data_IF_416680864931
#
_entry.id   IF_416680864931
#
_cell.length_a   1.000
_cell.length_b   1.000
_cell.length_c   1.000
_cell.angle_alpha   90.00
_cell.angle_beta   90.00
_cell.angle_gamma   90.00
#
_symmetry.space_group_name_H-M   'P 1'
#
loop_
_entity.id
_entity.type
_entity.pdbx_description
1 polymer ?
#
# COMPACT_ATOMS: atom_id res chain seq x y z
N UNK A 1 -38.25 -44.61 28.09
CA UNK A 1 -38.52 -44.63 26.72
C UNK A 1 -38.94 -43.04 26.51
N UNK A 2 -37.42 -42.30 25.99
CA UNK A 2 -37.51 -40.93 25.77
C UNK A 2 -37.48 -40.55 24.50
N UNK A 3 -38.47 -39.49 24.28
CA UNK A 3 -38.70 -39.23 22.34
C UNK A 3 -37.44 -38.27 22.18
N UNK A 4 -36.97 -38.29 21.54
CA UNK A 4 -36.01 -37.18 20.97
C UNK A 4 -36.50 -36.66 20.09
N UNK A 5 -37.17 -35.86 19.85
CA UNK A 5 -37.17 -34.59 18.67
C UNK A 5 -36.24 -33.98 18.23
N UNK A 6 -36.17 -34.98 16.93
CA UNK A 6 -35.41 -34.22 15.82
C UNK A 6 -35.77 -32.49 15.41
N UNK A 7 -34.91 -31.95 15.78
CA UNK A 7 -34.61 -30.30 15.57
C UNK A 7 -34.11 -30.20 14.58
N UNK A 8 -34.01 -30.20 13.50
CA UNK A 8 -33.57 -29.57 11.85
C UNK A 8 -32.65 -28.54 12.39
N UNK A 9 -31.43 -28.64 11.94
CA UNK A 9 -30.53 -27.02 11.66
C UNK A 9 -32.26 -26.26 10.55
N UNK A 10 -32.55 -25.12 11.00
CA UNK A 10 -32.45 -24.32 9.79
C UNK A 10 -31.90 -24.21 8.88
N UNK A 11 -32.24 -24.20 7.22
CA UNK A 11 -31.19 -24.01 6.53
C UNK A 11 -30.51 -22.26 6.76
N UNK A 12 -29.11 -22.17 6.54
CA UNK A 12 -28.44 -21.38 6.91
C UNK A 12 -28.09 -20.50 5.56
N UNK A 13 -28.96 -19.63 5.42
CA UNK A 13 -29.00 -18.46 4.57
C UNK A 13 -27.47 -18.10 3.79
N UNK A 14 -27.16 -18.66 3.18
CA UNK A 14 -26.11 -17.98 2.91
C UNK A 14 -26.41 -16.71 1.77
N UNK A 15 -25.55 -16.23 2.24
CA UNK A 15 -25.67 -14.90 1.36
C UNK A 15 -25.46 -15.34 -0.15
N UNK A 16 -26.58 -14.47 -1.11
CA UNK A 16 -26.78 -15.04 -1.94
C UNK A 16 -25.69 -13.96 -3.16
N UNK A 17 -24.71 -14.47 -3.89
CA UNK A 17 -23.88 -14.19 -4.59
C UNK A 17 -24.26 -13.34 -5.66
N UNK A 18 -25.04 -13.33 -6.10
CA UNK A 18 -26.14 -12.03 -6.92
C UNK A 18 -26.01 -10.52 -6.42
N UNK A 19 -25.88 -10.69 -5.15
CA UNK A 19 -26.07 -8.61 -4.51
C UNK A 19 -25.10 -8.37 -4.39
N UNK A 20 -23.94 -7.72 -5.21
CA UNK A 20 -23.51 -6.95 -5.21
C UNK A 20 -23.90 -5.62 -5.59
N UNK A 21 -24.15 -5.20 -4.17
CA UNK A 21 -24.76 -3.60 -4.40
C UNK A 21 -24.13 -2.61 -4.89
N UNK A 22 -25.60 -1.76 -5.98
CA UNK A 22 -24.60 -0.91 -6.63
C UNK A 22 -23.34 -0.02 -5.87
N UNK A 23 -22.43 0.45 -7.04
CA UNK A 23 -21.55 1.39 -6.31
C UNK A 23 -21.97 2.51 -5.63
N UNK A 24 -21.97 2.44 -3.98
CA UNK A 24 -22.71 3.45 -3.30
C UNK A 24 -21.63 4.10 -2.52
N UNK A 25 -21.36 5.38 -1.96
CA UNK A 25 -21.09 6.11 -1.74
C UNK A 25 -20.37 5.69 0.05
N UNK A 26 -21.47 5.02 0.42
CA UNK A 26 -21.37 4.64 1.89
C UNK A 26 -20.24 3.43 2.02
N UNK A 27 -20.51 2.38 1.16
CA UNK A 27 -19.89 1.06 0.49
C UNK A 27 -18.18 1.41 0.20
N UNK A 28 -17.93 2.51 -0.29
CA UNK A 28 -16.81 2.58 -0.89
C UNK A 28 -15.67 2.37 0.24
N UNK A 29 -15.08 1.09 -0.29
CA UNK A 29 -13.33 0.93 0.40
C UNK A 29 -13.03 1.53 1.32
N UNK A 30 -12.17 1.34 2.09
CA UNK A 30 -11.34 2.24 2.86
C UNK A 30 -10.03 2.29 2.27
N UNK A 31 -9.73 1.35 1.64
CA UNK A 31 -8.38 0.89 0.83
C UNK A 31 -8.23 1.33 -0.48
N UNK A 32 -9.89 2.15 -0.83
CA UNK A 32 -9.62 2.99 -2.32
C UNK A 32 -8.42 3.31 -2.72
N UNK A 33 -7.55 4.68 -1.76
CA UNK A 33 -6.45 5.01 -2.15
C UNK A 33 -5.48 4.18 -2.28
N UNK A 34 -5.76 2.89 -2.12
CA UNK A 34 -4.74 1.80 -3.21
C UNK A 34 -4.34 2.38 -4.23
N UNK A 35 -5.47 2.98 -5.40
CA UNK A 35 -4.99 3.01 -6.58
C UNK A 35 -4.25 4.47 -7.39
N UNK A 36 -4.28 5.24 -6.27
CA UNK A 36 -3.78 6.75 -6.03
C UNK A 36 -1.90 5.79 -5.62
N UNK A 37 -1.92 5.48 -4.74
CA UNK A 37 -0.49 4.96 -4.32
C UNK A 37 -0.32 3.83 -5.62
N UNK A 38 -0.18 2.77 -6.10
CA UNK A 38 -0.65 1.84 -7.17
C UNK A 38 0.30 3.08 -8.33
N UNK A 39 -0.99 3.59 -8.66
CA UNK A 39 -0.58 4.59 -10.40
C UNK A 39 0.09 5.62 -9.88
N UNK A 40 0.22 6.32 -8.75
CA UNK A 40 1.63 7.36 -8.58
C UNK A 40 2.87 6.57 -8.60
N UNK A 41 3.19 5.23 -8.43
CA UNK A 41 4.54 4.49 -8.29
C UNK A 41 5.05 3.78 -9.32
N UNK A 42 3.75 3.44 -10.28
CA UNK A 42 3.97 2.71 -11.51
C UNK A 42 4.50 4.14 -12.73
N UNK A 43 3.79 5.45 -12.12
CA UNK A 43 4.37 6.65 -12.75
C UNK A 43 5.73 6.92 -12.43
N UNK A 44 6.23 7.18 -11.54
CA UNK A 44 7.40 7.50 -11.23
C UNK A 44 8.56 6.13 -11.34
N UNK A 45 8.51 4.97 -11.55
CA UNK A 45 9.05 4.51 -11.62
C UNK A 45 9.63 4.39 -13.47
N UNK A 46 8.01 4.85 -14.54
CA UNK A 46 8.11 4.95 -15.63
C UNK A 46 8.87 6.32 -16.08
N UNK A 47 9.21 7.20 -14.95
CA UNK A 47 10.07 8.54 -14.70
C UNK A 47 11.23 8.16 -14.79
N UNK A 48 11.19 7.48 -13.80
CA UNK A 48 13.23 6.79 -13.40
C UNK A 48 13.77 6.19 -14.96
N UNK A 49 12.64 5.36 -15.44
CA UNK A 49 13.37 4.52 -16.37
C UNK A 49 13.31 4.87 -17.57
N UNK A 50 13.14 6.18 -17.60
CA UNK A 50 13.35 7.24 -19.08
C UNK A 50 12.16 7.32 -20.25
N UNK A 51 10.34 7.02 -19.39
CA UNK A 51 9.24 6.83 -19.73
C UNK A 51 8.56 8.00 -20.23
N UNK A 52 8.93 9.24 -20.38
CA UNK A 52 8.80 10.27 -19.89
C UNK A 52 7.19 10.40 -20.40
N UNK A 53 7.10 10.51 -21.52
CA UNK A 53 5.25 10.82 -22.03
C UNK A 53 4.50 9.92 -21.09
N UNK A 54 4.39 8.59 -20.90
CA UNK A 54 3.91 7.50 -19.58
C UNK A 54 3.80 8.27 -18.52
N UNK A 55 5.24 8.44 -18.22
CA UNK A 55 5.05 8.73 -16.86
C UNK A 55 3.91 9.95 -16.55
N UNK A 56 4.20 11.07 -17.56
CA UNK A 56 3.55 12.75 -17.12
C UNK A 56 1.90 12.08 -17.59
N UNK A 57 1.37 11.18 -18.05
CA UNK A 57 0.35 10.95 -19.01
C UNK A 57 -0.42 9.86 -17.29
N UNK A 58 0.62 9.40 -16.77
CA UNK A 58 -0.01 8.70 -15.39
C UNK A 58 -0.01 9.87 -14.45
N UNK A 59 0.91 10.27 -14.05
CA UNK A 59 0.95 11.72 -13.37
C UNK A 59 -0.45 12.05 -12.98
N UNK A 60 -0.73 12.86 -14.28
CA UNK A 60 -1.92 13.47 -14.31
C UNK A 60 -2.98 12.96 -14.37
N UNK A 61 -3.13 11.51 -14.30
CA UNK A 61 -4.25 10.25 -14.08
C UNK A 61 -4.30 10.47 -12.58
N UNK A 62 -3.35 10.65 -12.03
CA UNK A 62 -2.85 10.32 -10.64
C UNK A 62 -3.19 11.80 -9.46
N UNK A 63 -3.22 12.80 -10.19
CA UNK A 63 -3.41 13.74 -9.76
C UNK A 63 -5.53 13.67 -9.52
N UNK A 64 -6.16 13.56 -11.19
CA UNK A 64 -7.56 13.36 -11.02
C UNK A 64 -7.84 12.66 -10.11
N UNK A 65 -7.65 11.18 -10.12
CA UNK A 65 -7.74 10.19 -9.30
C UNK A 65 -7.75 10.52 -7.63
N UNK A 66 -6.57 11.60 -6.86
CA UNK A 66 -6.75 11.80 -6.08
C UNK A 66 -7.48 12.72 -5.57
N UNK A 67 -7.86 13.74 -6.45
CA UNK A 67 -8.94 14.71 -5.81
C UNK A 67 -10.19 14.25 -6.17
N UNK A 68 -10.65 13.39 -6.95
CA UNK A 68 -12.03 12.41 -6.76
C UNK A 68 -11.70 11.39 -5.53
N UNK A 69 -11.00 10.93 -4.88
CA UNK A 69 -10.69 10.18 -4.35
C UNK A 69 -11.23 11.52 -2.68
N UNK A 70 -10.61 12.23 -2.72
CA UNK A 70 -10.52 13.40 -1.51
C UNK A 70 -12.12 13.72 -1.20
N UNK A 71 -12.52 14.28 -2.91
CA UNK A 71 -14.24 14.57 -2.51
C UNK A 71 -14.75 13.13 -2.58
N UNK A 72 -14.75 11.68 -2.59
CA UNK A 72 -15.91 10.90 -2.52
C UNK A 72 -15.37 10.68 -0.93
N UNK A 73 -14.28 10.37 -0.15
CA UNK A 73 -13.80 9.98 1.22
C UNK A 73 -15.02 11.05 2.18
N UNK A 74 -14.56 13.06 1.72
CA UNK A 74 -14.96 13.82 2.38
C UNK A 74 -16.38 13.40 2.31
N UNK A 75 -17.09 13.56 1.15
CA UNK A 75 -18.45 13.21 1.09
C UNK A 75 -19.19 12.03 1.72
N UNK A 76 -18.31 10.95 2.32
CA UNK A 76 -18.44 9.52 2.88
C UNK A 76 -18.71 10.00 4.28
N UNK A 77 -17.49 10.96 4.30
CA UNK A 77 -17.43 11.13 6.22
C UNK A 77 -18.40 12.44 6.48
N UNK A 78 -18.84 12.77 5.66
CA UNK A 78 -20.15 13.88 5.99
C UNK A 78 -21.25 12.94 5.94
N UNK A 79 -21.62 12.54 4.59
CA UNK A 79 -23.02 11.87 4.82
C UNK A 79 -22.99 10.29 5.21
N UNK A 80 -22.03 9.61 5.47
CA UNK A 80 -22.18 8.35 6.59
C UNK A 80 -20.76 8.57 7.15
N UNK A 81 -21.09 9.18 8.57
CA UNK A 81 -20.13 9.36 9.31
C UNK A 81 -19.84 7.83 10.19
N UNK A 82 -21.11 7.49 10.79
CA UNK A 82 -20.98 6.61 11.59
C UNK A 82 -20.74 5.15 10.90
N UNK A 83 -20.45 5.11 9.79
CA UNK A 83 -19.88 3.96 8.49
C UNK A 83 -18.29 4.47 8.61
N UNK A 84 -17.96 5.72 7.98
CA UNK A 84 -16.30 6.00 7.93
C UNK A 84 -15.39 5.58 9.35
N UNK A 85 -15.89 6.54 10.22
CA UNK A 85 -15.21 5.95 11.30
C UNK A 85 -15.47 4.86 12.10
N UNK A 86 -16.58 3.99 11.83
CA UNK A 86 -16.97 2.44 12.61
C UNK A 86 -15.93 1.68 11.47
N UNK A 87 -15.57 1.76 10.29
CA UNK A 87 -14.57 1.19 9.86
C UNK A 87 -13.13 1.23 10.12
N UNK A 88 -13.29 2.17 11.02
CA UNK A 88 -11.61 2.52 11.71
C UNK A 88 -11.45 1.43 12.94
N UNK A 89 -12.43 0.77 13.41
CA UNK A 89 -12.84 -0.14 14.56
C UNK A 89 -12.71 -1.70 13.91
N UNK A 90 -12.90 -2.01 12.74
CA UNK A 90 -12.70 -3.07 12.34
C UNK A 90 -11.25 -3.63 11.74
N UNK A 91 -11.11 -4.68 12.18
CA UNK A 91 -9.63 -4.82 12.41
C UNK A 91 -8.90 -5.28 10.88
N UNK A 92 -10.18 -5.76 9.46
CA UNK A 92 -9.51 -6.17 8.38
C UNK A 92 -9.76 -4.73 7.33
N UNK A 93 -10.36 -3.76 7.83
CA UNK A 93 -11.03 -3.21 7.21
C UNK A 93 -9.88 -1.46 7.42
N UNK A 94 -9.78 -1.48 8.79
CA UNK A 94 -9.39 -0.11 9.30
C UNK A 94 -8.12 0.51 8.90
N UNK A 95 -6.89 -0.80 8.64
CA UNK A 95 -5.48 -0.78 7.92
C UNK A 95 -5.96 -0.02 6.57
N UNK A 96 -7.20 -0.84 6.00
CA UNK A 96 -7.14 0.03 4.59
C UNK A 96 -6.69 1.72 4.50
N UNK A 97 -7.30 2.47 5.49
CA UNK A 97 -7.17 3.89 5.58
C UNK A 97 -5.69 4.50 5.53
N UNK A 98 -4.86 3.56 6.49
CA UNK A 98 -3.63 4.01 5.55
C UNK A 98 -2.86 4.35 4.35
N UNK A 99 -3.74 3.36 3.22
CA UNK A 99 -3.61 3.90 1.76
C UNK A 99 -3.34 5.29 1.34
N UNK A 100 -4.54 5.78 2.22
CA UNK A 100 -4.74 7.77 2.33
C UNK A 100 -3.27 8.39 2.58
N UNK A 101 -2.95 7.69 3.50
CA UNK A 101 -1.02 8.08 3.97
C UNK A 101 -0.18 8.03 2.77
N UNK A 102 0.42 6.32 2.36
CA UNK A 102 0.32 6.38 1.58
C UNK A 102 0.60 6.92 0.05
N UNK A 103 -0.80 7.18 -0.33
CA UNK A 103 -0.75 7.90 -2.12
C UNK A 103 -0.44 9.24 -1.59
N UNK A 104 -0.98 9.67 -0.38
CA UNK A 104 -0.89 11.18 -0.37
C UNK A 104 0.72 11.27 -0.55
N UNK A 105 1.42 10.93 -0.08
CA UNK A 105 2.87 10.38 0.08
C UNK A 105 3.41 10.24 -1.15
N UNK A 106 3.23 9.43 -1.70
CA UNK A 106 3.55 8.89 -3.27
C UNK A 106 3.44 10.08 -3.72
N UNK A 107 2.31 11.01 -3.95
CA UNK A 107 1.56 12.06 -4.95
C UNK A 107 2.73 13.21 -4.79
N UNK A 108 3.03 13.58 -2.95
CA UNK A 108 4.12 14.12 -3.25
C UNK A 108 5.47 14.05 -3.57
N UNK A 109 5.90 12.68 -3.34
CA UNK A 109 6.91 12.60 -4.35
C UNK A 109 7.01 12.91 -5.72
N UNK A 110 6.06 12.71 -6.42
CA UNK A 110 5.72 12.93 -7.41
C UNK A 110 5.89 14.11 -8.06
N UNK A 111 5.52 15.11 -7.38
CA UNK A 111 5.56 16.92 -7.32
C UNK A 111 6.84 17.23 -7.13
N UNK A 112 7.63 16.77 -6.28
CA UNK A 112 8.81 16.99 -6.29
C UNK A 112 10.21 16.53 -6.92
N UNK A 113 9.55 15.14 -7.78
CA UNK A 113 10.72 14.34 -8.15
C UNK A 113 10.50 14.55 -9.63
N UNK A 114 8.61 15.03 -10.66
CA UNK A 114 9.02 14.63 -11.79
C UNK A 114 8.13 16.28 -12.41
N UNK A 115 7.92 16.87 -11.31
CA UNK A 115 7.65 18.47 -11.41
C UNK A 115 8.74 19.51 -10.77
N UNK A 116 9.40 18.97 -9.69
CA UNK A 116 10.41 20.06 -8.97
C UNK A 116 9.46 20.78 -8.50
N UNK A 117 7.95 20.94 -7.80
CA UNK A 117 7.40 21.11 -7.59
C UNK A 117 7.50 21.35 -6.00
N UNK A 118 8.55 21.98 -5.49
CA UNK A 118 8.58 21.95 -3.59
C UNK A 118 7.28 22.06 -2.97
N UNK A 119 6.68 23.31 -3.52
CA UNK A 119 5.28 23.43 -2.62
C UNK A 119 4.47 22.99 -2.77
N UNK A 120 4.18 22.57 -3.55
CA UNK A 120 3.03 21.29 -3.14
C UNK A 120 3.50 19.94 -2.82
N UNK A 121 4.50 19.50 -3.28
CA UNK A 121 5.26 18.51 -2.61
C UNK A 121 5.03 18.62 -0.80
N UNK A 122 5.81 19.59 -0.35
CA UNK A 122 5.53 20.25 1.36
C UNK A 122 4.61 20.00 1.37
N UNK A 123 3.10 20.65 1.02
CA UNK A 123 1.84 20.54 1.32
C UNK A 123 1.60 19.37 1.35
N UNK A 124 1.04 18.85 0.62
CA UNK A 124 0.94 16.86 0.49
C UNK A 124 1.48 16.32 1.22
N UNK A 125 2.98 16.34 1.56
CA UNK A 125 3.96 15.85 2.83
C UNK A 125 3.27 16.05 3.97
N UNK A 126 3.30 17.31 4.17
CA UNK A 126 2.60 18.00 5.48
C UNK A 126 0.93 17.39 6.03
N UNK A 127 0.38 17.27 5.14
CA UNK A 127 -1.23 16.47 4.73
C UNK A 127 -0.96 15.14 5.00
N UNK A 128 0.04 14.25 4.49
CA UNK A 128 0.20 12.89 4.99
C UNK A 128 0.96 12.67 5.89
N UNK A 129 1.58 13.73 6.86
CA UNK A 129 1.77 13.36 8.03
C UNK A 129 1.33 14.17 9.05
N UNK A 130 -0.37 14.46 8.75
CA UNK A 130 -1.20 14.32 9.51
C UNK A 130 -2.23 13.54 9.35
N UNK A 131 -2.24 13.10 8.77
CA UNK A 131 -2.94 11.28 8.40
C UNK A 131 -2.91 10.76 8.78
N UNK A 132 -0.95 10.55 8.87
CA UNK A 132 -0.50 9.67 9.56
C UNK A 132 -0.90 9.34 11.03
N UNK A 133 -0.24 10.50 11.41
CA UNK A 133 -0.68 10.68 13.00
C UNK A 133 -2.01 10.41 13.45
N UNK A 134 -3.15 11.44 12.63
CA UNK A 134 -4.61 10.80 12.65
C UNK A 134 -4.66 9.24 13.03
N UNK A 135 -4.60 8.61 11.65
CA UNK A 135 -4.64 7.47 11.81
C UNK A 135 -4.07 6.76 12.22
N UNK A 136 -2.61 6.67 12.56
CA UNK A 136 -2.09 5.64 13.24
C UNK A 136 -2.57 5.55 14.47
N UNK A 137 -2.56 6.82 15.75
CA UNK A 137 -2.88 6.58 16.62
C UNK A 137 -4.76 6.31 16.54
N UNK A 138 -5.62 6.84 16.08
CA UNK A 138 -6.97 6.54 15.82
C UNK A 138 -6.92 5.15 16.14
N UNK A 139 -6.25 4.44 14.95
CA UNK A 139 -6.77 2.77 14.61
C UNK A 139 -6.38 2.53 15.55
N UNK A 140 -4.73 2.65 16.01
CA UNK A 140 -4.23 1.56 16.99
C UNK A 140 -4.60 1.51 18.35
N UNK A 141 -5.35 2.75 18.45
CA UNK A 141 -5.69 3.03 20.09
C UNK A 141 -7.28 2.05 20.31
N UNK A 142 -7.94 2.25 18.75
CA UNK A 142 -9.15 1.88 18.92
C UNK A 142 -9.17 0.28 19.28
N UNK A 143 -8.27 -0.54 17.86
CA UNK A 143 -8.07 -1.67 18.43
C UNK A 143 -7.75 -2.37 19.68
N UNK A 144 -6.53 -1.21 19.91
CA UNK A 144 -6.25 -1.79 21.33
C UNK A 144 -7.04 -1.86 22.44
N UNK A 145 -7.83 -0.97 22.33
CA UNK A 145 -8.55 -0.80 23.52
C UNK A 145 -10.03 -1.72 23.70
N UNK A 146 -10.44 -2.19 22.38
CA UNK A 146 -11.71 -2.56 22.12
C UNK A 146 -11.95 -4.20 22.91
N UNK A 147 -12.63 -4.36 23.45
CA UNK A 147 -13.44 -5.05 24.47
C UNK A 147 -13.30 -6.73 23.94
N UNK A 148 -14.28 -6.97 22.50
CA UNK A 148 -14.46 -8.11 21.52
C UNK A 148 -13.31 -8.15 20.12
N UNK A 149 -12.46 -8.62 20.49
CA UNK A 149 -11.41 -8.77 19.49
C UNK A 149 -11.48 -10.20 18.49
N UNK A 150 -11.44 -10.25 17.37
CA UNK A 150 -11.25 -11.19 16.67
C UNK A 150 -10.27 -12.04 16.97
N UNK A 151 -10.27 -13.84 16.46
CA UNK A 151 -9.24 -14.17 16.91
C UNK A 151 -8.11 -13.97 16.03
N UNK A 152 -6.27 -14.48 15.95
CA UNK A 152 -5.49 -13.82 15.03
C UNK A 152 -5.76 -14.83 13.58
N UNK A 153 -6.06 -15.52 13.63
CA UNK A 153 -6.94 -15.97 12.19
C UNK A 153 -7.90 -15.32 11.59
N UNK A 154 -8.28 -14.62 11.96
CA UNK A 154 -9.23 -13.58 11.72
C UNK A 154 -8.95 -11.98 11.58
N UNK A 155 -8.25 -11.73 12.53
CA UNK A 155 -7.96 -10.43 13.07
C UNK A 155 -6.78 -10.03 11.98
N UNK A 156 -5.91 -10.61 11.44
CA UNK A 156 -4.83 -10.23 10.84
C UNK A 156 -4.50 -10.30 9.40
N UNK A 157 -3.93 -9.76 8.26
CA UNK A 157 -3.64 -10.01 7.32
C UNK A 157 -2.81 -9.08 6.53
N UNK A 158 -2.27 -9.29 5.30
CA UNK A 158 -1.18 -8.63 4.58
C UNK A 158 -1.74 -7.04 4.86
N UNK A 159 -3.19 -6.42 4.50
CA UNK A 159 -4.11 -4.78 4.55
C UNK A 159 -2.98 -4.45 6.01
N UNK A 160 -2.91 -5.38 7.21
CA UNK A 160 -2.20 -4.56 7.99
C UNK A 160 -0.79 -3.57 7.90
N UNK A 161 0.29 -4.56 6.92
CA UNK A 161 1.28 -4.07 6.38
C UNK A 161 0.92 -2.57 5.66
N UNK A 162 -0.31 -1.95 5.42
CA UNK A 162 -0.70 -0.52 4.88
C UNK A 162 0.15 0.44 5.74
N UNK A 163 0.06 0.19 7.16
CA UNK A 163 0.79 0.65 8.50
C UNK A 163 2.41 0.88 8.16
N UNK A 164 2.77 0.28 7.59
CA UNK A 164 4.80 -0.21 7.22
C UNK A 164 4.49 0.90 5.65
N UNK A 165 3.75 0.29 5.14
CA UNK A 165 3.61 1.50 3.66
C UNK A 165 3.24 2.93 3.50
N UNK A 166 2.63 2.99 4.48
CA UNK A 166 2.51 4.93 4.59
C UNK A 166 3.74 5.17 5.48
N UNK A 167 4.30 4.97 6.48
CA UNK A 167 5.11 5.19 7.66
C UNK A 167 6.24 5.53 6.33
N UNK A 168 7.06 4.86 5.35
CA UNK A 168 7.61 4.64 4.60
C UNK A 168 7.66 5.44 3.83
N UNK A 169 6.62 5.51 2.93
CA UNK A 169 5.68 6.99 2.40
C UNK A 169 6.61 8.16 2.98
N UNK A 170 6.04 8.26 4.18
CA UNK A 170 6.81 9.83 5.08
C UNK A 170 8.38 10.09 4.89
N UNK A 171 8.72 8.30 5.13
CA UNK A 171 10.08 8.42 4.96
C UNK A 171 10.94 8.60 3.67
N UNK A 172 10.26 8.54 2.69
CA UNK A 172 10.66 8.45 1.24
C UNK A 172 10.42 10.17 1.00
N UNK A 173 8.96 10.92 0.56
CA UNK A 173 8.60 12.23 0.91
C UNK A 173 9.50 12.83 1.57
N UNK A 174 9.87 12.69 2.94
CA UNK A 174 10.90 13.60 3.69
C UNK A 174 12.15 13.53 3.18
N UNK A 175 12.94 12.26 2.56
CA UNK A 175 14.26 12.26 2.33
C UNK A 175 14.43 12.88 0.77
N UNK A 176 13.04 13.03 -0.05
CA UNK A 176 12.97 13.58 -1.31
C UNK A 176 13.06 15.56 -0.77
N UNK A 177 12.05 15.60 -0.10
CA UNK A 177 12.12 16.86 0.14
C UNK A 177 13.21 17.76 1.01
N UNK A 178 14.29 17.18 2.14
CA UNK A 178 15.47 17.74 2.57
C UNK A 178 16.64 17.46 1.03
N UNK A 179 16.18 17.05 -0.17
CA UNK A 179 17.24 16.87 -0.87
C UNK A 179 16.85 18.50 -1.96
N UNK A 180 15.92 18.80 -1.57
CA UNK A 180 15.27 20.25 -2.54
C UNK A 180 15.27 21.40 -1.41
N UNK A 181 15.79 21.51 -0.09
CA UNK A 181 15.64 22.75 0.90
C UNK A 181 16.84 22.78 1.42
N UNK A 182 17.40 23.89 1.97
CA UNK A 182 18.70 24.29 2.49
C UNK A 182 18.62 24.16 4.18
N UNK A 183 19.72 24.26 4.63
CA UNK A 183 19.93 24.16 5.79
C UNK A 183 18.93 25.39 6.95
N UNK A 184 18.68 24.81 8.12
CA UNK A 184 18.86 24.09 8.75
C UNK A 184 17.54 22.62 8.26
N UNK A 185 16.86 23.05 7.94
CA UNK A 185 15.59 22.23 7.53
C UNK A 185 16.03 20.99 6.78
N UNK A 186 17.04 21.07 6.25
CA UNK A 186 17.64 19.36 5.40
C UNK A 186 17.77 19.02 6.57
N UNK A 187 18.57 18.94 8.01
CA UNK A 187 18.57 17.87 8.99
C UNK A 187 17.96 17.53 9.19
N UNK A 188 16.27 17.99 10.06
CA UNK A 188 14.98 17.93 10.26
C UNK A 188 14.47 17.28 9.79
N UNK A 189 14.67 17.08 8.51
CA UNK A 189 13.90 16.38 7.71
C UNK A 189 14.68 14.73 7.29
N UNK A 190 15.93 14.79 7.16
CA UNK A 190 16.85 13.67 6.96
C UNK A 190 16.72 12.65 8.65
N UNK A 191 16.31 13.62 9.59
CA UNK A 191 16.06 12.52 11.15
C UNK A 191 14.49 12.23 10.70
N UNK A 192 13.48 12.95 10.25
CA UNK A 192 12.23 12.63 10.11
C UNK A 192 12.24 11.30 9.39
N UNK A 193 13.01 11.48 8.09
CA UNK A 193 13.34 10.26 7.16
C UNK A 193 13.58 8.83 7.66
N UNK A 194 14.67 9.16 8.26
CA UNK A 194 15.86 7.90 9.52
C UNK A 194 14.37 7.87 10.22
N UNK A 195 13.80 8.39 11.45
CA UNK A 195 13.12 7.76 12.24
C UNK A 195 12.01 7.08 11.73
N UNK A 196 11.13 7.56 10.67
CA UNK A 196 10.15 6.79 10.06
C UNK A 196 10.45 5.87 9.19
N UNK A 197 11.46 5.49 8.56
CA UNK A 197 12.46 4.52 8.02
C UNK A 197 12.84 3.28 9.43
N UNK A 198 13.30 3.34 10.27
CA UNK A 198 13.46 2.25 11.51
C UNK A 198 12.26 2.10 11.87
N UNK A 199 11.43 2.65 12.31
CA UNK A 199 10.12 2.68 12.65
C UNK A 199 9.11 1.55 11.88
N UNK A 200 9.30 2.08 10.74
CA UNK A 200 8.58 0.94 9.75
C UNK A 200 9.01 0.04 9.88
N UNK A 201 10.06 0.07 9.66
CA UNK A 201 11.05 -1.71 9.63
C UNK A 201 10.77 -2.47 11.16
N UNK A 202 10.95 -1.66 12.11
CA UNK A 202 10.41 -2.28 13.47
C UNK A 202 8.70 -3.37 13.27
N UNK A 203 8.16 -1.79 12.85
CA UNK A 203 6.26 -2.37 12.76
C UNK A 203 6.24 -3.88 11.41
N UNK A 204 7.40 -3.58 10.38
CA UNK A 204 6.88 -4.63 9.37
C UNK A 204 7.34 -6.34 10.16
N UNK A 205 8.18 -5.99 11.17
CA UNK A 205 9.04 -6.92 11.92
C UNK A 205 7.73 -7.88 13.04
N UNK A 206 7.20 -7.03 13.51
CA UNK A 206 6.07 -7.61 14.38
C UNK A 206 4.88 -8.14 14.01
N UNK A 207 4.56 -7.17 12.85
CA UNK A 207 3.37 -7.81 11.98
C UNK A 207 3.72 -8.81 10.94
N UNK A 208 4.84 -9.17 10.48
CA UNK A 208 4.97 -9.93 9.68
C UNK A 208 5.46 -10.97 10.41
N UNK A 209 5.71 -11.36 11.23
CA UNK A 209 5.88 -12.27 12.43
C UNK A 209 4.47 -12.99 12.51
N UNK A 210 3.78 -11.88 12.80
CA UNK A 210 2.21 -12.32 13.21
C UNK A 210 1.38 -13.38 12.51
N UNK A 211 1.83 -12.38 10.93
CA UNK A 211 1.41 -12.75 9.60
C UNK A 211 1.70 -14.27 9.11
N UNK A 212 2.75 -14.24 9.20
CA UNK A 212 3.92 -15.50 8.79
C UNK A 212 3.30 -16.78 9.77
N UNK A 213 3.06 -16.42 11.13
CA UNK A 213 2.25 -17.39 12.02
C UNK A 213 1.12 -17.63 11.37
N UNK A 214 0.44 -16.94 11.46
CA UNK A 214 -0.81 -17.55 10.89
C UNK A 214 -0.95 -17.94 9.99
N UNK A 215 -0.30 -17.98 8.54
CA UNK A 215 -0.05 -18.25 7.73
C UNK A 215 0.22 -19.89 8.00
N UNK A 216 1.14 -20.36 8.52
CA UNK A 216 2.08 -21.50 8.60
C UNK A 216 1.20 -22.70 9.76
N UNK A 217 0.54 -21.64 10.53
CA UNK A 217 -0.31 -22.39 11.38
C UNK A 217 -1.68 -22.49 11.87
N UNK A 218 -2.28 -21.58 10.43
CA UNK A 218 -3.86 -21.98 10.79
C UNK A 218 -4.31 -22.22 9.01
N UNK A 219 -5.38 -22.69 8.86
CA UNK A 219 -6.15 -23.00 7.78
C UNK A 219 -6.37 -22.00 7.21
N UNK A 220 -5.67 -21.91 6.00
CA UNK A 220 -5.14 -20.58 4.88
C UNK A 220 -6.63 -21.20 3.67
N UNK A 221 -7.61 -20.53 3.72
CA UNK A 221 -8.87 -20.12 2.99
C UNK A 221 -8.15 -19.55 1.46
N UNK A 222 -9.38 -19.52 0.33
CA UNK A 222 -8.41 -19.12 -0.70
C UNK A 222 -9.01 -17.85 -1.01
N UNK A 223 -9.91 -17.26 -0.09
CA UNK A 223 -10.24 -16.07 0.42
C UNK A 223 -9.47 -15.36 1.08
N UNK A 224 -9.13 -15.92 1.74
CA UNK A 224 -7.41 -15.44 3.01
C UNK A 224 -6.72 -14.47 2.27
N UNK A 225 -6.29 -15.24 1.06
CA UNK A 225 -5.48 -14.70 -0.20
C UNK A 225 -6.19 -13.85 -0.64
N UNK A 226 -6.68 -12.92 -0.26
CA UNK A 226 -7.30 -11.46 -0.88
C UNK A 226 -6.28 -10.95 -1.37
N UNK A 227 -6.35 -10.03 -2.34
CA UNK A 227 -5.25 -8.91 -2.97
C UNK A 227 -4.01 -8.96 -2.25
N UNK A 228 -4.69 -8.29 -1.23
CA UNK A 228 -3.29 -7.01 -0.24
C UNK A 228 -2.00 -8.27 0.18
N UNK A 229 -2.27 -9.93 0.22
CA UNK A 229 -0.97 -10.72 0.50
C UNK A 229 -0.01 -10.15 -0.31
N UNK A 230 0.11 -9.25 -1.47
CA UNK A 230 1.52 -8.99 -2.09
C UNK A 230 2.35 -7.85 -1.24
N UNK A 231 1.36 -7.11 -0.93
CA UNK A 231 2.00 -5.86 0.16
C UNK A 231 3.06 -6.37 1.24
N UNK A 232 3.01 -7.64 1.48
CA UNK A 232 4.40 -8.30 2.59
C UNK A 232 5.38 -7.87 1.36
N UNK A 233 5.71 -8.10 0.07
CA UNK A 233 6.71 -7.98 -0.33
C UNK A 233 6.81 -6.41 -0.16
N UNK A 234 5.50 -5.32 -1.13
CA UNK A 234 5.38 -3.99 -1.13
C UNK A 234 6.08 -3.07 0.05
N UNK A 235 5.88 -3.59 1.32
CA UNK A 235 6.33 -3.03 2.23
C UNK A 235 8.03 -2.97 2.41
N UNK A 236 8.28 -4.62 2.33
CA UNK A 236 9.76 -4.41 2.13
C UNK A 236 10.58 -3.52 0.82
N UNK A 237 9.34 -3.34 -0.32
CA UNK A 237 9.81 -2.85 -1.15
C UNK A 237 9.79 -0.90 -1.02
N UNK A 238 9.14 -0.48 -0.44
CA UNK A 238 9.20 1.14 0.17
C UNK A 238 10.31 1.53 1.06
N UNK A 239 10.24 0.22 1.71
CA UNK A 239 11.71 0.41 2.95
C UNK A 239 13.13 0.74 2.20
N UNK A 240 13.01 -0.64 1.01
CA UNK A 240 14.61 -0.34 0.21
C UNK A 240 14.42 1.26 -0.13
N UNK A 241 13.20 1.77 -1.09
CA UNK A 241 13.42 2.62 -1.44
C UNK A 241 13.47 3.93 -0.42
N UNK A 242 13.44 3.54 0.59
CA UNK A 242 13.64 4.89 1.61
C UNK A 242 15.13 4.95 2.25
N UNK A 243 15.54 3.81 2.34
CA UNK A 243 17.04 3.08 2.61
C UNK A 243 17.75 4.04 1.29
N UNK A 244 17.39 3.80 0.22
CA UNK A 244 18.38 4.06 -1.10
C UNK A 244 18.27 5.59 -1.20
N UNK A 245 17.55 6.39 -0.74
CA UNK A 245 17.48 7.54 -0.56
C UNK A 245 18.00 8.03 0.38
N UNK A 246 17.75 7.97 1.81
CA UNK A 246 18.66 7.67 3.04
C UNK A 246 20.40 8.15 2.65
N UNK A 247 20.79 6.81 1.99
CA UNK A 247 22.07 6.36 1.19
C UNK A 247 22.64 7.66 0.79
N UNK A 248 21.73 8.17 -0.66
CA UNK A 248 21.81 9.24 -1.15
C UNK A 248 22.14 10.62 -0.34
N UNK A 249 21.28 10.73 0.45
CA UNK A 249 21.19 12.22 0.89
C UNK A 249 22.39 12.01 2.52
N UNK A 250 23.02 11.08 2.84
CA UNK A 250 24.15 10.96 3.20
C UNK A 250 25.07 12.11 3.66
N UNK A 251 26.08 11.99 2.22
CA UNK A 251 26.74 13.11 1.95
C UNK A 251 26.74 14.27 2.93
N UNK A 252 25.28 14.81 2.87
CA UNK A 252 24.46 16.27 2.95
C UNK A 252 24.11 16.57 4.65
N UNK A 253 24.24 15.27 5.48
CA UNK A 253 23.91 15.29 7.03
C UNK A 253 25.12 14.65 7.75
N UNK A 254 25.88 15.00 8.50
CA UNK A 254 26.90 14.55 8.99
C UNK A 254 26.83 12.63 9.74
N UNK A 255 25.17 12.84 10.51
CA UNK A 255 24.84 11.59 11.31
C UNK A 255 24.30 10.92 10.54
N UNK A 256 24.37 10.76 9.23
CA UNK A 256 23.68 10.14 8.15
C UNK A 256 25.22 9.15 7.48
N UNK A 257 25.77 10.30 7.46
CA UNK A 257 27.20 9.56 6.81
C UNK A 257 28.15 8.61 8.00
N UNK A 258 27.90 8.83 9.29
CA UNK A 258 28.13 7.97 10.31
C UNK A 258 27.02 6.59 10.38
N UNK A 259 25.98 6.54 10.06
CA UNK A 259 25.54 5.38 10.13
C UNK A 259 25.13 4.85 8.92
N UNK A 260 26.19 5.11 7.73
CA UNK A 260 26.19 4.54 6.05
C UNK A 260 26.19 3.86 5.82
N UNK A 261 27.06 2.66 6.56
CA UNK A 261 27.27 1.57 6.69
C UNK A 261 26.07 0.30 7.11
N UNK A 262 25.07 1.16 8.04
CA UNK A 262 24.00 0.61 8.49
C UNK A 262 23.31 0.59 7.68
N UNK A 263 22.80 2.07 7.08
CA UNK A 263 22.04 2.12 6.28
C UNK A 263 21.82 1.51 4.74
N UNK A 264 23.34 1.14 4.73
CA UNK A 264 23.58 0.10 2.99
C UNK A 264 23.32 -1.57 3.96
N UNK A 265 23.51 -2.03 4.76
CA UNK A 265 22.89 -2.94 5.40
C UNK A 265 21.56 -3.70 5.64
N UNK A 266 21.02 -2.59 6.17
CA UNK A 266 19.86 -2.39 6.47
C UNK A 266 18.93 -2.62 4.84
N UNK A 267 19.14 -1.65 3.87
CA UNK A 267 18.87 -1.85 2.65
C UNK A 267 18.78 -2.87 2.01
N UNK A 268 19.77 -3.73 2.41
CA UNK A 268 19.85 -4.52 1.41
C UNK A 268 19.23 -5.52 2.00
N UNK A 269 19.11 -5.64 3.40
CA UNK A 269 18.29 -6.72 3.98
C UNK A 269 16.81 -6.95 3.59
N UNK A 270 15.98 -5.00 3.44
CA UNK A 270 14.77 -5.53 3.04
C UNK A 270 14.95 -5.45 1.77
N UNK A 271 15.89 -5.30 0.65
CA UNK A 271 15.68 -5.81 -0.87
C UNK A 271 15.27 -7.19 -0.54
N UNK A 272 16.04 -7.63 0.06
CA UNK A 272 16.30 -9.56 0.03
C UNK A 272 15.10 -10.26 0.12
N UNK A 273 14.69 -9.53 1.72
CA UNK A 273 13.56 -9.59 2.64
C UNK A 273 12.18 -9.33 0.88
N UNK A 274 12.27 -8.83 0.59
CA UNK A 274 11.18 -8.43 -0.37
C UNK A 274 11.27 -9.27 -1.87
N UNK A 275 12.73 -9.49 -2.11
CA UNK A 275 12.63 -10.05 -3.37
C UNK A 275 12.56 -11.67 -2.74
N UNK A 276 13.11 -12.73 -1.74
CA UNK A 276 12.85 -13.70 -1.21
C UNK A 276 10.87 -13.66 -1.17
N UNK A 277 10.23 -12.89 -1.24
CA UNK A 277 8.97 -13.31 -0.97
C UNK A 277 8.36 -13.84 -2.36
N UNK A 278 9.05 -12.71 -3.60
CA UNK A 278 8.33 -12.79 -4.96
C UNK A 278 8.03 -14.44 -4.90
N UNK A 279 8.77 -15.48 -5.18
CA UNK A 279 8.64 -16.80 -5.49
C UNK A 279 7.39 -17.09 -4.70
N UNK A 280 7.40 -16.74 -3.54
CA UNK A 280 6.69 -17.44 -2.79
C UNK A 280 5.23 -16.77 -2.71
N UNK A 281 4.83 -15.55 -3.43
CA UNK A 281 3.69 -14.81 -3.43
C UNK A 281 3.37 -15.53 -5.05
N UNK A 282 4.09 -15.82 -5.84
CA UNK A 282 3.75 -16.53 -7.52
C UNK A 282 3.15 -17.88 -7.01
N UNK A 283 3.69 -18.81 -6.03
CA UNK A 283 3.16 -19.78 -5.96
C UNK A 283 1.69 -19.84 -4.93
N UNK A 284 1.90 -18.61 -4.20
CA UNK A 284 0.04 -19.19 -3.85
C UNK A 284 -0.58 -17.95 -4.62
N UNK A 285 -0.57 -17.23 -5.33
CA UNK A 285 -1.62 -16.90 -6.50
C UNK A 285 -1.56 -18.06 -7.32
N UNK A 286 -0.64 -18.81 -8.24
CA UNK A 286 -1.48 -20.47 -8.56
C UNK A 286 -1.81 -20.78 -8.13
N UNK A 287 -1.58 -21.43 -6.55
CA UNK A 287 -2.39 -21.96 -6.30
C UNK A 287 -3.53 -21.49 -5.97
N UNK A 288 -4.25 -20.04 -5.43
CA UNK A 288 -5.39 -19.48 -5.67
C UNK A 288 -6.10 -19.01 -7.07
N UNK A 289 -5.56 -19.53 -8.17
CA UNK A 289 -5.93 -19.05 -9.10
C UNK A 289 -6.45 -20.25 -9.95
N UNK A 290 -4.96 -20.95 -10.07
CA UNK A 290 -4.61 -22.18 -10.51
C UNK A 290 -5.31 -23.47 -10.09
N UNK A 291 -5.05 -23.39 -9.14
CA UNK A 291 -5.72 -24.78 -8.24
C UNK A 291 -7.09 -24.85 -7.77
N UNK A 292 -7.09 -23.90 -7.11
CA UNK A 292 -8.58 -23.48 -6.26
C UNK A 292 -9.63 -22.93 -7.27
N UNK A 293 -8.89 -22.21 -8.32
CA UNK A 293 -10.05 -22.02 -9.76
C UNK A 293 -10.78 -20.37 -9.35
N UNK A 294 -10.56 -19.70 -8.46
CA UNK A 294 -11.21 -18.60 -7.84
C UNK A 294 -11.34 -17.33 -8.81
N UNK A 295 -13.09 -17.28 -8.69
CA UNK A 295 -13.49 -16.32 -9.82
C UNK A 295 -12.56 -14.72 -10.25
N UNK A 296 -12.54 -14.36 -11.73
CA UNK A 296 -11.67 -13.23 -11.44
C UNK A 296 -12.81 -12.04 -11.73
N UNK A 297 -13.27 -11.62 -10.26
CA UNK A 297 -14.04 -10.55 -10.64
C UNK A 297 -13.09 -9.52 -9.47
N UNK A 298 -13.57 -7.86 -10.33
CA UNK A 298 -12.85 -6.79 -9.96
C UNK A 298 -13.11 -6.45 -9.02
N UNK A 299 -12.27 -6.54 -7.84
CA UNK A 299 -12.10 -5.90 -6.32
C UNK A 299 -10.96 -4.84 -6.22
N UNK A 300 -11.45 -3.65 -5.54
CA UNK A 300 -10.76 -2.73 -5.60
C UNK A 300 -9.03 -2.54 -4.44
N UNK A 301 -9.58 -3.71 -3.79
CA UNK A 301 -8.37 -4.30 -3.33
C UNK A 301 -6.82 -4.85 -3.95
N UNK A 302 -7.55 -4.77 -5.44
CA UNK A 302 -5.79 -5.28 -6.65
C UNK A 302 -5.18 -4.56 -6.62
N UNK A 303 -5.33 -2.88 -6.41
CA UNK A 303 -4.63 -2.10 -6.73
C UNK A 303 -3.53 -2.39 -5.68
N UNK A 304 -3.87 -2.62 -4.43
CA UNK A 304 -2.87 -3.50 -3.26
C UNK A 304 -1.86 -4.48 -3.64
N UNK A 305 -2.23 -5.21 -5.31
CA UNK A 305 -1.22 -6.13 -5.47
C UNK A 305 -0.79 -4.94 -6.76
N UNK A 306 -1.04 -4.45 -7.50
CA UNK A 306 -0.65 -3.09 -8.52
C UNK A 306 0.56 -2.50 -7.97
N UNK A 307 0.49 -1.79 -6.65
CA UNK A 307 1.62 -1.11 -6.01
C UNK A 307 2.84 -1.75 -5.90
N UNK A 308 3.05 -2.93 -5.27
CA UNK A 308 4.03 -3.84 -4.92
C UNK A 308 5.00 -3.94 -6.09
N UNK A 309 4.50 -4.09 -7.11
CA UNK A 309 4.69 -4.40 -8.40
C UNK A 309 5.83 -3.34 -8.95
N UNK A 310 5.08 -2.37 -9.61
CA UNK A 310 6.07 -0.83 -9.27
C UNK A 310 6.83 -0.22 -8.57
N UNK A 311 6.49 -0.92 -7.19
CA UNK A 311 7.62 -0.21 -6.10
C UNK A 311 9.02 -0.81 -5.90
N UNK A 312 8.79 -2.13 -6.13
CA UNK A 312 9.88 -3.12 -6.46
C UNK A 312 10.98 -2.45 -7.90
N UNK A 313 10.39 -2.51 -8.61
CA UNK A 313 10.65 -1.73 -9.85
C UNK A 313 11.38 -0.67 -9.54
N UNK A 314 10.55 0.51 -8.98
CA UNK A 314 11.61 1.80 -8.29
C UNK A 314 12.51 1.80 -7.37
N UNK A 315 12.40 0.63 -6.06
CA UNK A 315 13.23 0.62 -5.55
C UNK A 315 14.44 -0.33 -5.69
N UNK A 316 14.51 -1.16 -6.54
CA UNK A 316 15.45 -1.67 -7.09
C UNK A 316 16.47 -0.99 -7.83
N UNK A 317 15.75 -0.20 -8.82
CA UNK A 317 16.34 0.96 -9.71
C UNK A 317 17.31 2.01 -8.73
N UNK A 318 16.67 2.24 -7.42
CA UNK A 318 17.12 3.32 -6.88
C UNK A 318 18.31 2.64 -5.79
N UNK A 319 18.01 1.85 -5.65
CA UNK A 319 19.93 0.85 -4.77
C UNK A 319 20.12 0.42 -5.13
N UNK A 320 20.30 0.17 -7.10
CA UNK A 320 21.38 0.03 -7.66
C UNK A 320 22.30 0.92 -8.09
N UNK A 321 21.61 2.32 -8.00
CA UNK A 321 21.80 4.00 -8.33
C UNK A 321 22.59 3.93 -7.18
N UNK A 322 22.09 4.11 -5.70
CA UNK A 322 22.92 4.78 -4.41
C UNK A 322 24.00 3.39 -4.11
N UNK A 323 23.85 2.60 -4.58
CA UNK A 323 25.10 1.43 -3.88
C UNK A 323 25.96 1.02 -5.33
N UNK A 324 25.58 1.66 -6.47
CA UNK A 324 26.53 1.55 -7.60
C UNK A 324 27.08 -0.06 -8.06
N UNK A 325 26.15 -0.64 -7.72
CA UNK A 325 26.40 -2.55 -7.82
C UNK A 325 26.24 -2.47 -9.56
N UNK A 326 25.53 -1.42 -10.09
CA UNK A 326 25.49 -1.63 -12.01
C UNK A 326 24.79 -2.98 -12.24
N UNK A 327 24.60 -4.02 -11.87
CA UNK A 327 24.31 -5.48 -12.17
C UNK A 327 22.61 -5.59 -11.75
N UNK A 328 21.71 -4.58 -11.59
CA UNK A 328 20.32 -4.91 -10.97
C UNK A 328 19.93 -4.46 -12.23
N UNK A 329 20.27 -3.40 -12.97
CA UNK A 329 19.33 -2.92 -14.11
C UNK A 329 18.59 -3.49 -15.07
N UNK A 330 18.62 -4.76 -15.12
CA UNK A 330 17.39 -5.39 -15.86
C UNK A 330 16.19 -5.77 -15.09
N UNK A 331 16.25 -6.02 -14.08
CA UNK A 331 15.68 -6.31 -12.79
C UNK A 331 14.13 -5.30 -12.74
N UNK A 332 14.74 -3.88 -12.51
CA UNK A 332 14.07 -2.90 -12.30
C UNK A 332 12.78 -2.74 -14.14
N UNK A 333 13.57 -2.70 -14.80
CA UNK A 333 13.08 -2.91 -16.23
C UNK A 333 11.70 -3.81 -16.44
N UNK A 334 12.14 -5.03 -16.14
CA UNK A 334 11.55 -6.57 -15.82
C UNK A 334 9.72 -6.14 -14.86
N UNK A 335 10.30 -5.38 -13.58
CA UNK A 335 9.22 -5.74 -12.49
C UNK A 335 8.18 -4.08 -13.18
N UNK A 336 8.63 -3.14 -13.84
CA UNK A 336 8.20 -1.97 -14.36
C UNK A 336 7.11 -2.50 -15.50
N UNK A 337 7.47 -3.45 -16.37
CA UNK A 337 6.55 -3.93 -17.54
C UNK A 337 5.32 -4.55 -17.00
N UNK A 338 5.74 -5.87 -16.06
CA UNK A 338 5.04 -6.35 -15.40
C UNK A 338 3.86 -5.48 -14.38
N UNK A 339 4.10 -4.16 -13.54
CA UNK A 339 3.83 -3.28 -13.05
C UNK A 339 2.64 -2.61 -14.06
N UNK A 340 2.95 -2.31 -14.90
CA UNK A 340 2.38 -2.37 -16.14
C UNK A 340 1.44 -2.74 -16.59
N UNK A 341 1.33 -4.00 -16.88
CA UNK A 341 0.44 -4.87 -17.12
C UNK A 341 -0.48 -5.31 -16.32
N UNK A 342 -0.03 -5.29 -15.36
CA UNK A 342 -0.97 -5.43 -14.08
C UNK A 342 -1.90 -4.14 -13.95
N UNK A 343 -1.17 -3.14 -13.63
CA UNK A 343 -2.24 -1.84 -13.47
C UNK A 343 -3.10 -1.44 -14.87
N UNK A 344 -3.09 -2.06 -16.31
CA UNK A 344 -3.82 -1.78 -17.03
C UNK A 344 -4.90 -2.93 -17.23
N UNK A 345 -4.53 -4.38 -16.94
CA UNK A 345 -5.27 -5.61 -16.45
C UNK A 345 -6.62 -4.59 -15.30
N UNK A 346 -6.27 -4.33 -14.14
CA UNK A 346 -6.82 -3.80 -13.11
C UNK A 346 -7.81 -2.35 -13.06
N UNK A 347 -7.12 -1.92 -13.92
CA UNK A 347 -7.55 -0.35 -14.40
C UNK A 347 -8.85 -0.54 -15.49
N UNK A 348 -8.90 -1.75 -16.78
CA UNK A 348 -9.71 -2.05 -17.49
C UNK A 348 -10.80 -2.41 -16.70
N UNK A 349 -10.68 -3.43 -16.00
CA UNK A 349 -11.43 -4.40 -15.04
C UNK A 349 -12.26 -3.19 -14.44
N UNK A 350 -11.42 -1.92 -13.35
CA UNK A 350 -12.32 -1.27 -12.36
C UNK A 350 -13.50 0.18 -13.58
N UNK A 351 -13.00 -0.05 -14.58
CA UNK A 351 -13.18 1.42 -15.81
C UNK A 351 -14.38 0.30 -16.09
N UNK A 352 -14.46 -1.16 -16.54
CA UNK A 352 -15.65 -2.10 -16.84
C UNK A 352 -16.70 -2.35 -15.74
N UNK A 353 -16.08 -2.48 -14.97
CA UNK A 353 -17.10 -2.66 -13.40
C UNK A 353 -18.00 -1.49 -13.34
N UNK A 354 -17.41 -0.02 -13.33
CA UNK A 354 -18.36 1.44 -13.02
C UNK A 354 -19.42 1.19 -14.25
N UNK A 355 -18.87 1.38 -15.78
CA UNK A 355 -19.91 1.31 -16.64
C UNK A 355 -20.95 0.52 -16.85
N UNK A 356 -20.79 -0.95 -16.09
CA UNK A 356 -22.01 -1.84 -16.16
C UNK A 356 -22.34 -1.51 -14.66
N UNK A 357 -21.83 -1.03 -13.53
CA UNK A 357 -23.33 -0.20 -12.69
C UNK A 357 -23.97 0.97 -12.70
N UNK A 358 -23.14 1.96 -13.75
CA UNK A 358 -23.65 2.43 -14.12
C UNK A 358 -25.29 2.64 -15.16
N UNK A 359 -24.88 1.57 -15.98
CA UNK A 359 -25.92 1.48 -16.76
C UNK A 359 -27.28 0.42 -15.71
N UNK A 360 -26.69 -0.41 -15.17
CA UNK A 360 -27.89 -1.22 -14.19
C UNK A 360 -28.09 0.40 -13.12
N UNK A 361 -27.82 1.13 -12.72
CA UNK A 361 -28.70 1.91 -11.92
C UNK A 361 -29.28 2.98 -12.81
N UNK A 362 -29.87 3.24 -14.25
CA UNK A 362 -30.33 3.42 -14.90
C UNK A 362 -31.82 2.59 -15.28
N UNK A 363 -31.79 1.48 -15.01
CA UNK A 363 -33.06 0.51 -15.27
C UNK A 363 -33.49 0.14 -13.66
#
# INVERSE_FOLDING_TARGET
MADHRDVSPAPSLSPDPALNPAPSLANLSPAYFGLVMATGIVSLASFMMGHGRLALALFYLNVVQYAVLCVLYGARAWRHPRRFFGDMAVHLRGPGYFTMVAGTGILASQFLVMRENVAVGAALWGLAVLLWFGLTYTIFTVLTVKQDKPTLDKGINGGWLLAVVATQALSVSSALLAAHIDQPHRIELNLIALSMWLWGGMLYIWMMSLIFYRYTFFRLEADDLAPPYWINMGAMAISTLAGSLLILNAPQAPYLMSLLPFLKGFTVLYWATGTWWIPMLLALGVWRYGYKRFPFTYDPLYWGAVFPLGMYAACTFEMDRAMEFGFLGGLPRAFLYIALAAWTITFAGMVHAIARGAIRGRG
#
